data_IF_479975829966
#
_entry.id   IF_479975829966
#
_cell.length_a   1.000
_cell.length_b   1.000
_cell.length_c   1.000
_cell.angle_alpha   90.00
_cell.angle_beta   90.00
_cell.angle_gamma   90.00
#
_symmetry.space_group_name_H-M   'P 1'
#
loop_
_entity.id
_entity.type
_entity.pdbx_description
1 polymer ?
#
# COMPACT_ATOMS: atom_id res chain seq x y z
N UNK A 1 15.14 21.38 -8.25
CA UNK A 1 16.50 20.68 -7.93
C UNK A 1 16.33 20.15 -7.04
N UNK A 2 15.91 20.83 -5.56
CA UNK A 2 15.32 19.85 -3.99
C UNK A 2 14.21 18.91 -4.41
N UNK A 3 13.38 19.20 -5.33
CA UNK A 3 12.45 17.27 -4.98
C UNK A 3 13.31 16.15 -6.21
N UNK A 4 13.82 16.70 -6.89
CA UNK A 4 15.20 15.76 -7.33
C UNK A 4 16.01 15.07 -6.56
N UNK A 5 16.33 15.88 -6.03
CA UNK A 5 17.60 15.74 -4.32
C UNK A 5 16.59 14.75 -3.76
N UNK A 6 15.34 15.43 -3.16
CA UNK A 6 14.43 14.43 -2.35
C UNK A 6 14.31 13.27 -2.93
N UNK A 7 14.12 13.11 -4.13
CA UNK A 7 12.82 11.56 -4.30
C UNK A 7 14.92 10.74 -4.90
N UNK A 8 15.84 11.38 -4.75
CA UNK A 8 17.03 10.61 -4.79
C UNK A 8 17.57 9.91 -3.40
N UNK A 9 17.35 10.75 -2.14
CA UNK A 9 17.66 10.37 -1.05
C UNK A 9 17.00 9.52 -0.74
N UNK A 10 15.35 9.53 -0.91
CA UNK A 10 14.00 8.18 -0.52
C UNK A 10 14.44 7.06 -1.11
N UNK A 11 14.95 7.10 -2.67
CA UNK A 11 15.89 5.96 -3.38
C UNK A 11 16.70 5.52 -2.74
N UNK A 12 17.86 5.70 -2.21
CA UNK A 12 18.93 5.58 -1.47
C UNK A 12 18.81 4.81 -0.32
N UNK A 13 17.46 5.41 0.47
CA UNK A 13 17.21 4.74 1.64
C UNK A 13 16.03 3.80 1.55
N UNK A 14 15.49 3.01 0.52
CA UNK A 14 14.67 2.18 0.54
C UNK A 14 14.42 1.57 1.39
N UNK A 15 15.04 0.73 2.31
CA UNK A 15 15.22 -0.08 3.59
C UNK A 15 15.03 0.59 4.34
N UNK A 16 15.18 1.72 4.92
CA UNK A 16 14.72 3.00 5.84
C UNK A 16 13.26 3.06 5.48
N UNK A 17 13.10 3.54 4.36
CA UNK A 17 11.62 3.77 4.15
C UNK A 17 10.90 2.91 4.57
N UNK A 18 10.89 1.96 3.94
CA UNK A 18 9.97 0.79 3.93
C UNK A 18 9.60 -0.24 5.16
N UNK A 19 10.99 0.18 6.08
CA UNK A 19 10.97 -0.34 7.67
C UNK A 19 9.94 1.11 8.46
N UNK A 20 10.46 1.65 8.04
CA UNK A 20 8.82 3.76 8.43
C UNK A 20 7.63 2.99 8.28
N UNK A 21 7.60 3.36 6.88
CA UNK A 21 6.09 2.49 6.65
C UNK A 21 5.26 1.48 6.95
N UNK A 22 5.94 0.39 7.40
CA UNK A 22 5.59 -1.19 8.31
C UNK A 22 5.50 -0.56 9.24
N UNK A 23 6.10 0.21 10.13
CA UNK A 23 6.63 0.75 11.76
C UNK A 23 5.04 1.79 11.77
N UNK A 24 4.95 2.41 10.61
CA UNK A 24 3.78 3.55 10.71
C UNK A 24 2.46 3.05 10.70
N UNK A 25 2.40 1.82 9.94
CA UNK A 25 0.91 0.86 9.98
C UNK A 25 0.54 0.14 11.05
N UNK A 26 2.02 -0.13 11.76
CA UNK A 26 1.76 -1.34 12.48
C UNK A 26 1.47 -0.10 13.79
N UNK A 27 1.91 0.63 14.10
CA UNK A 27 1.19 1.98 14.36
C UNK A 27 -0.30 2.67 14.94
N UNK A 28 -0.88 2.82 13.40
CA UNK A 28 -1.99 2.56 13.33
C UNK A 28 -2.97 1.70 13.84
N UNK A 29 -2.62 0.36 13.53
CA UNK A 29 -3.12 -0.96 13.85
C UNK A 29 -3.18 -0.93 15.44
N UNK A 30 -1.66 -0.63 15.84
CA UNK A 30 -2.28 -0.74 17.58
C UNK A 30 -3.27 0.59 18.04
N UNK A 31 -2.83 1.75 17.67
CA UNK A 31 -4.16 2.69 17.81
C UNK A 31 -5.32 2.57 17.88
N UNK A 32 -5.81 1.52 16.36
CA UNK A 32 -7.17 1.13 16.46
C UNK A 32 -7.62 0.42 17.45
N UNK A 33 -6.72 -0.38 18.16
CA UNK A 33 -7.27 -1.19 18.86
C UNK A 33 -7.44 -0.86 20.62
N UNK A 34 -7.21 0.38 20.48
CA UNK A 34 -7.34 1.22 21.59
C UNK A 34 -8.59 2.34 21.92
N UNK A 35 -8.92 2.28 20.21
CA UNK A 35 -10.11 2.94 19.93
C UNK A 35 -11.81 2.74 20.57
N UNK A 36 -12.41 3.56 21.28
CA UNK A 36 -14.05 2.83 21.72
C UNK A 36 -15.03 2.68 20.25
N UNK A 37 -15.96 1.20 20.11
CA UNK A 37 -16.59 1.35 18.96
C UNK A 37 -17.83 1.43 19.61
N UNK A 38 -18.08 2.09 20.54
CA UNK A 38 -19.54 2.27 21.15
C UNK A 38 -20.63 2.45 19.97
N UNK A 39 -20.03 3.50 19.07
CA UNK A 39 -21.32 3.79 17.80
C UNK A 39 -20.98 3.61 16.50
N UNK A 40 -20.72 2.03 16.94
CA UNK A 40 -20.17 1.29 15.22
C UNK A 40 -21.03 1.13 14.86
N UNK A 41 -21.86 1.53 13.95
CA UNK A 41 -22.98 1.50 12.81
C UNK A 41 -23.08 0.37 11.79
N UNK A 42 -21.77 0.00 11.64
CA UNK A 42 -21.37 -1.07 10.48
C UNK A 42 -20.85 -2.32 11.22
N UNK A 43 -21.05 -3.79 10.52
CA UNK A 43 -20.50 -5.13 11.14
C UNK A 43 -19.39 -4.53 11.36
N UNK A 44 -18.83 -4.23 9.95
CA UNK A 44 -17.24 -4.22 9.77
C UNK A 44 -16.34 -3.20 10.66
N UNK A 45 -17.19 -2.33 11.42
CA UNK A 45 -16.46 -1.18 12.25
C UNK A 45 -16.49 -1.84 13.70
N UNK A 46 -16.77 -3.35 14.03
CA UNK A 46 -16.67 -4.21 14.88
C UNK A 46 -15.28 -4.74 14.89
N UNK A 47 -14.50 -4.85 13.51
CA UNK A 47 -13.54 -6.01 13.46
C UNK A 47 -12.49 -4.90 13.71
N UNK A 48 -11.86 -5.11 14.72
CA UNK A 48 -10.02 -4.41 15.27
C UNK A 48 -8.99 -4.99 13.77
N UNK A 49 -8.59 -3.66 13.38
CA UNK A 49 -7.58 -3.32 12.35
C UNK A 49 -8.12 -3.71 11.02
N UNK A 50 -9.82 -3.30 10.44
CA UNK A 50 -10.42 -3.83 9.59
C UNK A 50 -9.61 -3.15 8.49
N UNK A 51 -10.05 -1.90 8.78
CA UNK A 51 -9.43 -0.74 7.74
C UNK A 51 -8.08 -1.03 7.34
N UNK A 52 -6.80 -1.38 8.14
CA UNK A 52 -5.88 -1.35 7.91
C UNK A 52 -5.38 -2.81 6.79
N UNK A 53 -5.87 -4.15 7.42
CA UNK A 53 -6.02 -5.18 6.78
C UNK A 53 -6.41 -4.61 5.13
N UNK A 54 -7.69 -4.36 4.81
CA UNK A 54 -8.60 -4.05 3.73
C UNK A 54 -7.90 -2.93 2.99
N UNK A 55 -6.79 -2.34 3.19
CA UNK A 55 -6.32 -1.18 2.38
C UNK A 55 -4.81 -1.84 2.00
N UNK A 56 -4.36 -2.66 2.53
CA UNK A 56 -3.55 -3.48 2.74
C UNK A 56 -3.51 -4.29 1.48
N UNK A 57 -4.56 -5.50 1.68
CA UNK A 57 -5.37 -6.47 0.94
C UNK A 57 -5.36 -5.85 -0.59
N UNK A 58 -6.18 -5.18 -0.31
CA UNK A 58 -6.85 -3.89 -1.40
C UNK A 58 -5.61 -3.49 -2.25
N UNK A 59 -4.27 -2.96 -1.97
CA UNK A 59 -3.44 -2.35 -2.30
C UNK A 59 -2.69 -3.34 -3.53
N UNK A 60 -2.40 -4.84 -2.37
CA UNK A 60 -1.32 -5.98 -3.10
C UNK A 60 -2.48 -6.40 -4.54
N UNK A 61 -4.03 -6.52 -4.15
CA UNK A 61 -4.81 -7.11 -5.12
C UNK A 61 -4.47 -6.18 -6.47
N UNK A 62 -4.56 -4.63 -6.14
CA UNK A 62 -4.66 -3.74 -6.93
C UNK A 62 -3.80 -4.00 -7.92
N UNK A 63 -2.11 -3.95 -7.51
CA UNK A 63 -1.09 -3.83 -7.89
C UNK A 63 -1.14 -5.32 -8.96
N UNK A 64 -1.48 -6.59 -8.46
CA UNK A 64 -1.58 -8.09 -8.83
C UNK A 64 -2.16 -7.96 -10.18
N UNK A 65 -3.53 -6.99 -9.96
CA UNK A 65 -4.64 -6.73 -11.20
C UNK A 65 -4.15 -6.02 -12.40
N UNK A 66 -3.65 -4.48 -12.06
CA UNK A 66 -3.45 -4.06 -12.64
C UNK A 66 -1.84 -4.74 -13.66
N UNK A 67 -0.43 -5.50 -13.04
CA UNK A 67 0.29 -6.13 -13.55
C UNK A 67 -0.46 -7.00 -14.42
N UNK A 68 -1.60 -8.06 -14.43
CA UNK A 68 -2.28 -8.98 -15.13
C UNK A 68 -2.38 -8.49 -16.60
N UNK A 69 -3.58 -7.48 -16.20
CA UNK A 69 -4.17 -6.88 -17.73
C UNK A 69 -2.73 -5.93 -18.23
N UNK A 70 -1.93 -5.05 -17.80
CA UNK A 70 -1.17 -4.84 -18.44
C UNK A 70 -0.28 -6.05 -19.27
N UNK A 71 0.06 -6.88 -18.52
CA UNK A 71 1.13 -8.53 -19.35
C UNK A 71 0.01 -8.69 -20.27
N UNK A 72 -1.49 -8.96 -20.31
CA UNK A 72 -2.64 -9.47 -21.07
C UNK A 72 -3.04 -8.84 -21.99
N UNK A 73 -3.11 -7.64 -22.23
CA UNK A 73 -3.82 -6.33 -23.28
C UNK A 73 -2.90 -5.45 -23.39
N UNK A 74 -1.65 -5.10 -22.76
CA UNK A 74 -0.76 -3.74 -22.93
C UNK A 74 0.22 -4.33 -23.81
N UNK A 75 0.83 -5.33 -22.79
CA UNK A 75 2.34 -6.05 -23.36
C UNK A 75 2.07 -6.18 -24.86
N UNK A 76 2.88 -5.68 -25.90
CA UNK A 76 3.47 -5.56 -27.12
C UNK A 76 5.04 -6.80 -27.37
N UNK A 77 4.99 -6.89 -28.16
CA UNK A 77 5.66 -8.04 -28.09
C UNK A 77 6.89 -7.50 -28.59
N UNK A 78 8.32 -7.79 -28.05
CA UNK A 78 9.30 -6.93 -28.31
C UNK A 78 9.87 -7.08 -29.63
N UNK A 79 9.58 -7.92 -30.66
CA UNK A 79 9.82 -7.56 -32.04
C UNK A 79 9.03 -6.56 -32.62
N UNK A 80 8.28 -5.62 -31.85
CA UNK A 80 7.73 -4.55 -32.69
C UNK A 80 8.79 -2.94 -32.92
N UNK A 81 9.95 -3.80 -32.53
CA UNK A 81 11.20 -2.63 -32.48
C UNK A 81 11.99 -2.94 -33.51
N UNK A 82 12.28 -4.37 -34.47
CA UNK A 82 13.00 -4.57 -35.23
C UNK A 82 12.18 -4.20 -36.87
#
# INVERSE_FOLDING_TARGET
>A
MKLAELIGTLRENLKTLRIVMIVYLAVLVVFDVFLSREDAHYIIDKIYAYWAIFGTIGCFVLIKFSKGIAHMFLSKNEDYYE
#
